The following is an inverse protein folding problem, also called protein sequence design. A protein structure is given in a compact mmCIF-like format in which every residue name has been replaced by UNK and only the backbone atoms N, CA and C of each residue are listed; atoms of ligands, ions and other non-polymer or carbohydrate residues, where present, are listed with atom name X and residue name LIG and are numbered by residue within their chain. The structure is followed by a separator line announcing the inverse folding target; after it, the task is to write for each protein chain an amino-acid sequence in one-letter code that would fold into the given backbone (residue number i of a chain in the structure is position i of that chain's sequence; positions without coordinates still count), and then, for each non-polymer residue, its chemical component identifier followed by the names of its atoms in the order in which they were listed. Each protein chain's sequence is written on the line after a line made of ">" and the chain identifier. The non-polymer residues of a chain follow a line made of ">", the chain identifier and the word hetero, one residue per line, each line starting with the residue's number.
data_IF_263333526348
#
_entry.id   IF_263333526348
#
_cell.length_a   1.000
_cell.length_b   1.000
_cell.length_c   1.000
_cell.angle_alpha   90.00
_cell.angle_beta   90.00
_cell.angle_gamma   90.00
#
_symmetry.space_group_name_H-M   'P 1'
#
loop_
_entity.id
_entity.type
_entity.pdbx_description
1 polymer ?
#
# COMPACT_ATOMS: atom_id res chain seq x y z
N UNK A 1 7.64 8.92 22.62
CA UNK A 1 6.84 7.95 21.39
C UNK A 1 6.42 8.80 20.23
N UNK A 2 6.51 8.93 19.14
CA UNK A 2 5.76 9.72 17.95
C UNK A 2 4.57 9.06 17.77
N UNK A 3 3.18 9.36 18.18
CA UNK A 3 2.19 9.01 17.90
C UNK A 3 1.70 9.04 16.35
N UNK A 4 1.73 8.28 15.48
CA UNK A 4 1.44 9.12 13.90
C UNK A 4 0.12 8.40 14.03
N UNK A 5 -0.39 10.40 13.95
CA UNK A 5 -2.35 10.04 13.22
C UNK A 5 -2.31 9.65 11.66
N UNK A 6 -3.49 8.96 11.81
CA UNK A 6 -3.60 8.40 10.68
C UNK A 6 -4.44 9.13 9.81
N UNK A 7 -4.81 10.61 9.94
CA UNK A 7 -5.58 11.76 9.31
C UNK A 7 -4.14 12.05 8.26
N UNK A 8 -3.25 11.89 8.77
CA UNK A 8 -1.91 13.14 8.58
C UNK A 8 -0.98 12.05 7.77
N UNK A 9 -1.63 10.62 7.49
CA UNK A 9 -0.74 9.90 6.51
C UNK A 9 -0.89 10.31 5.12
N UNK A 10 0.24 9.59 4.62
CA UNK A 10 0.14 10.30 3.10
C UNK A 10 0.22 8.49 2.43
N UNK A 11 -0.98 8.78 1.67
CA UNK A 11 -1.28 7.43 0.74
C UNK A 11 -0.33 6.80 0.20
N UNK A 12 -0.02 5.37 0.24
CA UNK A 12 0.94 4.78 -0.32
C UNK A 12 0.37 4.42 -1.56
N UNK A 13 0.70 4.41 -2.42
CA UNK A 13 -0.14 3.43 -3.65
C UNK A 13 1.02 2.14 -4.51
N UNK A 14 0.86 1.41 -4.29
CA UNK A 14 1.76 0.29 -5.38
C UNK A 14 1.02 -0.35 -6.15
N UNK A 15 1.48 -0.32 -7.64
CA UNK A 15 0.68 -1.02 -8.35
C UNK A 15 -0.78 -0.95 -8.52
N UNK A 16 -1.36 0.41 -7.86
CA UNK A 16 -2.72 1.44 -8.13
C UNK A 16 -3.11 1.05 -7.12
N UNK A 17 -2.63 -0.27 -5.97
CA UNK A 17 -3.13 -0.37 -4.50
C UNK A 17 -3.05 0.43 -3.35
N UNK A 18 -3.74 0.97 -2.38
CA UNK A 18 -2.89 1.53 -1.10
C UNK A 18 -2.39 0.39 -0.43
N UNK A 19 -1.12 0.66 -0.05
CA UNK A 19 -0.61 0.09 0.71
C UNK A 19 0.12 0.50 1.73
N UNK A 20 0.73 -0.28 3.22
CA UNK A 20 0.89 0.00 4.15
C UNK A 20 2.60 -0.52 4.55
N UNK A 21 3.75 0.06 4.90
CA UNK A 21 5.03 -0.29 5.03
C UNK A 21 4.90 -1.07 6.78
N UNK A 22 5.40 -2.06 6.91
CA UNK A 22 6.08 -2.94 8.12
C UNK A 22 6.09 -1.98 9.13
N UNK A 23 7.10 -0.86 9.14
CA UNK A 23 7.20 0.16 10.40
C UNK A 23 6.03 1.06 10.42
N UNK A 24 5.48 1.77 9.33
CA UNK A 24 3.92 2.40 9.50
C UNK A 24 2.92 1.64 10.62
N UNK A 25 2.40 0.60 9.89
CA UNK A 25 1.83 -0.78 10.66
C UNK A 25 2.18 -0.55 12.26
N UNK A 26 3.37 -1.40 12.47
CA UNK A 26 3.69 -1.34 13.78
C UNK A 26 3.70 0.15 14.52
N UNK A 27 4.16 1.36 13.89
CA UNK A 27 3.74 2.34 14.61
C UNK A 27 2.11 3.06 14.85
N UNK A 28 1.70 2.61 13.83
CA UNK A 28 -0.09 2.54 14.19
C UNK A 28 -0.70 2.04 15.15
N UNK A 29 -0.13 0.38 15.12
CA UNK A 29 -0.75 0.05 16.35
C UNK A 29 0.16 0.16 17.75
N UNK A 30 0.78 0.86 17.53
CA UNK A 30 1.82 1.13 18.98
C UNK A 30 2.38 -0.35 19.30
N UNK A 31 3.16 -0.96 18.16
CA UNK A 31 3.78 -2.18 18.46
C UNK A 31 5.10 -1.79 17.96
N UNK A 32 6.17 -3.11 17.61
CA UNK A 32 7.30 -3.02 16.83
C UNK A 32 7.12 -3.79 15.97
N UNK A 33 8.13 -3.27 14.74
CA UNK A 33 7.66 -4.17 13.82
C UNK A 33 8.24 -5.74 13.96
N UNK A 34 9.06 -5.87 14.69
CA UNK A 34 9.96 -6.99 14.98
C UNK A 34 8.51 -8.55 15.81
N UNK A 35 7.38 -7.67 16.04
CA UNK A 35 6.44 -8.16 16.40
C UNK A 35 5.36 -8.46 15.30
N UNK A 36 5.74 -7.63 14.14
CA UNK A 36 4.61 -7.78 12.97
C UNK A 36 4.71 -9.04 11.64
N UNK A 37 6.32 -8.47 12.09
CA UNK A 37 7.10 -9.80 11.19
C UNK A 37 6.86 -11.46 11.81
N UNK A 38 7.04 -11.09 13.03
CA UNK A 38 6.76 -12.29 14.33
C UNK A 38 5.81 -13.12 14.02
N UNK A 39 4.80 -12.64 13.68
CA UNK A 39 2.81 -12.53 13.52
C UNK A 39 3.18 -13.25 12.21
N UNK A 40 3.54 -12.29 11.00
CA UNK A 40 3.34 -13.03 9.63
C UNK A 40 4.16 -14.43 9.67
N UNK A 41 5.25 -15.14 10.60
CA UNK A 41 6.17 -15.67 9.96
C UNK A 41 4.86 -17.06 10.94
N UNK A 42 4.68 -16.75 11.92
CA UNK A 42 3.96 -17.14 12.52
C UNK A 42 2.78 -18.12 11.76
N UNK A 43 2.15 -17.22 11.06
CA UNK A 43 0.98 -17.85 10.45
C UNK A 43 1.29 -17.56 8.63
N UNK A 44 2.24 -17.95 8.17
CA UNK A 44 2.19 -17.18 6.68
C UNK A 44 1.84 -17.84 5.68
N UNK A 45 1.22 -19.16 6.08
CA UNK A 45 0.17 -20.03 5.07
C UNK A 45 -1.05 -19.49 4.86
N UNK A 46 -1.40 -18.32 5.70
CA UNK A 46 -2.59 -17.64 6.11
C UNK A 46 -2.30 -16.40 4.73
N UNK A 47 -1.31 -15.87 4.71
CA UNK A 47 -0.89 -14.75 3.67
C UNK A 47 -0.71 -15.25 2.39
N UNK A 48 -1.28 -14.35 1.47
CA UNK A 48 -1.11 -14.64 -0.05
C UNK A 48 -0.41 -13.70 -0.73
N UNK A 49 0.89 -13.71 -1.33
CA UNK A 49 1.38 -12.68 -2.14
C UNK A 49 0.93 -11.80 -2.78
N UNK A 50 0.33 -11.06 -3.61
CA UNK A 50 -0.75 -10.05 -4.45
C UNK A 50 -1.74 -9.95 -3.61
N UNK A 51 -1.88 -10.37 -2.63
CA UNK A 51 -3.27 -9.73 -1.87
C UNK A 51 -3.65 -9.77 -0.43
N UNK A 52 -3.03 -9.84 0.35
CA UNK A 52 -2.47 -9.56 1.68
C UNK A 52 -1.15 -8.92 1.67
N UNK A 53 -0.32 -8.58 1.00
CA UNK A 53 1.10 -8.48 1.06
C UNK A 53 2.00 -8.08 -0.52
N UNK A 54 2.35 -7.58 -0.66
CA UNK A 54 3.51 -7.22 -1.98
C UNK A 54 5.17 -7.71 -1.17
N UNK A 55 5.97 -8.61 -1.76
CA UNK A 55 7.30 -8.40 -1.31
C UNK A 55 8.23 -7.66 -2.60
N UNK A 56 8.70 -6.87 -1.92
CA UNK A 56 9.69 -6.23 -3.09
C UNK A 56 10.84 -6.61 -2.37
N UNK A 57 11.59 -6.78 -3.89
CA UNK A 57 12.88 -7.04 -3.48
C UNK A 57 13.69 -6.39 -4.65
N UNK A 58 15.33 -6.60 -4.06
CA UNK A 58 16.78 -5.93 -5.60
C UNK A 58 15.98 -4.75 -6.44
N UNK A 59 14.78 -4.71 -7.66
CA UNK A 59 15.45 -3.53 -8.18
C UNK A 59 14.07 -2.60 -7.72
N UNK A 60 12.66 -3.65 -7.61
CA UNK A 60 11.45 -3.02 -7.02
C UNK A 60 11.20 -2.40 -5.69
N UNK A 61 12.48 -2.93 -4.62
CA UNK A 61 13.00 -2.19 -3.91
C UNK A 61 13.44 -0.72 -3.91
N UNK A 62 14.62 -0.72 -4.95
CA UNK A 62 14.77 0.33 -5.60
C UNK A 62 14.27 1.67 -6.20
N UNK A 63 13.44 1.19 -6.97
CA UNK A 63 12.44 1.64 -7.32
C UNK A 63 11.06 2.63 -6.53
N UNK A 64 10.78 1.82 -5.47
CA UNK A 64 9.95 2.10 -4.32
C UNK A 64 10.82 2.94 -3.77
N UNK A 65 12.12 3.40 -3.05
CA UNK A 65 12.73 3.85 -2.27
C UNK A 65 12.93 4.88 -2.98
N UNK A 66 13.20 5.06 -4.68
CA UNK A 66 13.28 6.29 -5.32
C UNK A 66 12.07 7.07 -5.39
N UNK A 67 10.97 6.55 -5.58
CA UNK A 67 9.44 6.92 -5.41
C UNK A 67 8.64 7.48 -4.12
N UNK A 68 9.10 6.78 -3.05
CA UNK A 68 9.23 6.93 -1.91
C UNK A 68 10.28 8.48 -1.03
N UNK A 69 11.14 8.84 -1.80
CA UNK A 69 12.44 9.35 -1.55
C UNK A 69 11.91 11.10 -1.51
N UNK A 70 10.84 11.15 -2.24
CA UNK A 70 9.76 12.28 -2.57
C UNK A 70 8.92 12.77 -1.80
N UNK A 71 8.77 11.85 -0.64
CA UNK A 71 7.59 11.47 0.34
C UNK A 71 8.14 11.49 1.86
N UNK A 72 8.39 12.35 2.84
CA UNK A 72 9.30 12.37 3.83
C UNK A 72 8.80 11.57 5.05
N UNK A 73 7.27 11.62 4.97
CA UNK A 73 6.73 10.70 6.21
C UNK A 73 7.01 9.01 6.11
N UNK A 74 7.36 8.19 5.11
CA UNK A 74 8.17 7.03 4.69
C UNK A 74 9.84 6.54 5.29
N UNK A 75 9.82 6.59 6.59
CA UNK A 75 11.37 5.88 6.10
C UNK A 75 12.12 4.64 6.10
N UNK A 76 12.57 4.08 5.06
CA UNK A 76 12.83 3.02 4.83
C UNK A 76 14.41 2.93 5.14
N UNK A 77 14.48 1.84 5.73
CA UNK A 77 15.98 1.79 6.13
C UNK A 77 16.84 1.37 4.87
N UNK A 78 18.10 1.97 4.48
CA UNK A 78 18.47 2.16 3.27
C UNK A 78 19.35 0.86 3.00
N UNK A 79 19.72 -0.39 4.34
CA UNK A 79 20.30 -1.50 4.15
C UNK A 79 19.15 -3.01 3.94
N UNK A 80 17.83 -2.59 3.54
CA UNK A 80 16.61 -3.61 3.72
C UNK A 80 17.09 -4.11 1.93
N UNK A 81 16.97 -5.40 2.32
CA UNK A 81 17.23 -6.12 1.23
C UNK A 81 16.26 -6.79 0.63
N UNK A 82 14.61 -6.64 1.74
CA UNK A 82 13.70 -7.03 1.36
C UNK A 82 12.88 -6.15 1.87
N UNK A 83 11.55 -5.86 1.20
CA UNK A 83 10.58 -4.57 2.17
C UNK A 83 8.99 -5.36 1.79
N UNK A 84 8.28 -5.98 2.60
CA UNK A 84 6.87 -6.00 2.84
C UNK A 84 6.30 -4.94 3.04
N UNK A 85 5.25 -4.86 1.54
CA UNK A 85 4.34 -3.91 1.63
C UNK A 85 2.52 -4.33 2.18
N UNK A 86 1.54 -4.18 3.23
CA UNK A 86 0.93 -4.87 3.80
C UNK A 86 -0.20 -3.96 2.41
N UNK A 87 -1.24 -4.61 1.98
CA UNK A 87 -2.78 -4.30 1.96
C UNK A 87 -3.20 -3.70 2.68
N UNK A 88 -4.93 -3.26 2.22
CA UNK A 88 -6.07 -3.29 3.42
C UNK A 88 -6.16 -4.95 3.72
N UNK A 89 -6.35 -5.99 3.67
CA UNK A 89 -6.34 -7.11 3.83
C UNK A 89 -5.32 -7.48 4.63
N UNK A 90 -4.10 -7.55 4.38
CA UNK A 90 -2.94 -7.59 4.96
C UNK A 90 -3.11 -6.86 6.80
N UNK A 91 -3.24 -5.83 6.31
CA UNK A 91 -3.33 -4.89 8.23
C UNK A 91 -4.28 -5.55 8.62
N UNK A 92 -5.65 -5.93 7.72
CA UNK A 92 -6.86 -6.25 9.03
C UNK A 92 -6.57 -7.93 9.59
N UNK A 93 -5.68 -8.47 9.10
CA UNK A 93 -4.83 -9.65 9.30
C UNK A 93 -4.13 -9.46 10.31
N UNK A 94 -3.34 -8.23 10.48
CA UNK A 94 -2.65 -8.12 11.45
C UNK A 94 -2.97 -7.59 12.95
N UNK A 95 -4.38 -6.39 12.44
CA UNK A 95 -5.09 -6.19 13.66
C UNK A 95 -6.11 -7.21 14.51
N UNK A 96 -6.56 -8.15 13.94
CA UNK A 96 -7.66 -9.50 13.64
C UNK A 96 -6.40 -10.26 15.46
N UNK A 97 -5.48 -10.42 14.38
CA UNK A 97 -4.19 -11.50 14.99
C UNK A 97 -3.35 -10.98 16.10
N UNK A 98 -3.24 -9.65 16.76
CA UNK A 98 -2.93 -8.94 17.29
C UNK A 98 -3.83 -8.83 18.87
N UNK A 99 -4.81 -8.91 18.64
CA UNK A 99 -5.97 -8.92 19.20
C UNK A 99 -5.43 -8.15 20.48
N UNK A 100 -5.15 -6.62 20.28
CA UNK A 100 -5.29 -5.79 20.69
C UNK A 100 -6.77 -4.59 20.61
N UNK A 101 -7.28 -4.43 21.56
CA UNK A 101 -7.96 -3.26 21.29
C UNK A 101 -7.34 -1.96 20.57
N UNK A 102 -6.15 -1.32 20.68
CA UNK A 102 -5.83 -0.53 19.91
C UNK A 102 -5.54 -0.76 18.36
N UNK A 103 -5.33 -1.85 18.17
CA UNK A 103 -5.03 -2.58 17.05
C UNK A 103 -6.49 -2.28 16.31
N UNK A 104 -7.58 -3.00 16.76
CA UNK A 104 -8.92 -2.97 16.30
C UNK A 104 -9.01 -1.30 15.79
N UNK A 105 -9.29 -0.38 17.10
CA UNK A 105 -9.17 0.75 16.91
C UNK A 105 -8.53 1.54 15.64
N UNK A 106 -7.29 1.16 15.62
CA UNK A 106 -6.27 1.79 14.70
C UNK A 106 -7.01 1.50 13.36
N UNK A 107 -6.88 0.15 12.78
CA UNK A 107 -7.56 -0.61 11.80
C UNK A 107 -8.77 0.01 11.11
N UNK A 108 -10.05 0.37 12.28
CA UNK A 108 -11.20 1.20 11.83
C UNK A 108 -10.74 2.33 11.33
N UNK A 109 -10.11 3.19 11.98
CA UNK A 109 -9.40 4.65 11.62
C UNK A 109 -9.01 4.94 9.97
N UNK A 110 -8.22 3.24 9.62
CA UNK A 110 -7.04 3.65 9.01
C UNK A 110 -8.11 2.94 7.41
N UNK A 111 -9.13 2.26 7.83
CA UNK A 111 -9.70 1.81 6.71
C UNK A 111 -11.30 2.93 5.88
N UNK A 112 -11.44 3.78 7.15
CA UNK A 112 -12.16 5.16 6.66
C UNK A 112 -11.03 6.27 6.10
N UNK A 113 -9.84 6.21 6.71
CA UNK A 113 -8.83 7.47 6.02
C UNK A 113 -8.13 7.02 4.98
N UNK A 114 -7.21 5.87 5.21
CA UNK A 114 -6.62 5.44 4.36
C UNK A 114 -7.36 5.18 3.14
N UNK A 115 -7.98 3.54 2.97
CA UNK A 115 -8.25 2.43 2.14
C UNK A 115 -9.49 3.43 1.24
N UNK A 116 -10.16 4.03 2.21
CA UNK A 116 -11.77 4.95 1.81
C UNK A 116 -11.20 5.95 0.78
N UNK A 117 -9.98 6.87 0.64
CA UNK A 117 -9.74 7.51 -0.27
C UNK A 117 -9.69 7.14 -1.19
N UNK A 118 -10.59 7.15 -1.90
CA UNK A 118 -10.40 7.16 -3.50
C UNK A 118 -9.42 7.37 -3.80
N UNK A 119 -8.40 6.68 -4.40
CA UNK A 119 -7.01 7.33 -5.64
C UNK A 119 -8.17 8.36 -6.46
N UNK A 120 -8.07 9.59 -6.81
CA UNK A 120 -8.01 10.20 -7.82
C UNK A 120 -7.83 9.69 -9.29
N UNK A 121 -8.95 9.03 -9.75
CA UNK A 121 -8.91 8.45 -10.86
C UNK A 121 -7.78 9.18 -12.65
N UNK A 122 -7.35 10.17 -11.83
CA UNK A 122 -6.74 10.78 -12.86
C UNK A 122 -5.00 10.26 -12.93
N UNK A 123 -4.79 9.46 -12.26
CA UNK A 123 -3.69 8.63 -12.89
C UNK A 123 -3.83 7.48 -13.84
N UNK A 124 -4.86 7.32 -14.00
CA UNK A 124 -4.84 6.39 -15.73
C UNK A 124 -4.54 7.32 -16.65
N UNK A 125 -3.60 7.40 -17.03
CA UNK A 125 -2.96 7.25 -18.03
C UNK A 125 -4.11 6.39 -19.11
N UNK A 126 -4.36 6.82 -20.41
CA UNK A 126 -5.06 6.05 -20.69
C UNK A 126 -4.36 5.04 -21.78
N UNK A 127 -4.93 4.11 -21.45
CA UNK A 127 -4.14 2.57 -22.26
C UNK A 127 -5.82 2.49 -23.21
N UNK A 128 -5.83 3.42 -24.14
CA UNK A 128 -6.30 3.28 -25.69
C UNK A 128 -5.35 3.97 -26.52
N UNK A 129 -4.30 3.69 -26.23
CA UNK A 129 -3.46 4.27 -28.23
C UNK A 129 -2.96 2.74 -28.77
N UNK A 130 -4.23 2.06 -29.28
CA UNK A 130 -4.28 0.99 -30.39
C UNK A 130 -5.48 0.27 -30.47
N UNK A 131 -6.00 1.28 -31.42
CA UNK A 131 -7.10 0.90 -31.98
C UNK A 131 -7.34 2.28 -33.23
N UNK A 132 -6.33 1.35 -34.20
CA UNK A 132 -5.89 1.86 -35.52
C UNK A 132 -7.57 1.51 -36.44
N UNK A 133 -8.23 2.33 -36.73
CA UNK A 133 -9.06 1.86 -37.61
C UNK A 133 -9.82 3.01 -38.26
N UNK A 134 -9.07 4.31 -39.23
CA UNK A 134 -10.16 4.98 -39.46
C UNK A 134 -10.92 3.89 -40.87
N UNK A 135 -12.14 4.63 -40.67
CA UNK A 135 -12.89 4.75 -41.88
C UNK A 135 -13.80 5.96 -42.99
N UNK A 136 -12.62 5.81 -43.49
CA UNK A 136 -12.64 6.81 -45.12
C UNK A 136 -14.60 6.36 -45.32
N UNK A 137 -15.18 7.63 -45.31
CA UNK A 137 -16.89 8.07 -45.81
C UNK A 137 -17.33 8.56 -44.58
N UNK A 138 -18.30 9.50 -44.48
CA UNK A 138 -19.38 9.74 -44.04
C UNK A 138 -19.54 11.57 -43.56
N UNK A 139 -19.03 12.35 -44.19
CA UNK A 139 -19.27 13.72 -44.05
C UNK A 139 -19.22 13.96 -45.57
N UNK A 140 -19.48 13.43 -46.50
CA UNK A 140 -20.31 14.41 -47.77
C UNK A 140 -21.17 16.05 -47.82
N UNK A 141 -21.19 16.56 -48.14
CA UNK A 141 -22.07 17.76 -48.64
C UNK A 141 -23.59 18.20 -47.60
N UNK A 142 -23.28 19.32 -47.03
CA UNK A 142 -24.18 20.19 -48.10
C UNK A 142 -24.03 21.76 -47.64
#
# INVERSE_FOLDING_TARGET
>A
MKTISVESLSIISFSNIPVVTTELLASLYGTEPDYIRKNFNRNSGRFVIGKHYFLLENEELREFKHSMSLRPSVKIARNVRSLILWTERGAARHAKMLETDRAWEVFEKLEDCYFSQKIPEQLQLPESTLSINYPLSWFSDN
#
